data_IF_375320336768
#
_entry.id   IF_375320336768
#
_cell.length_a   1.000
_cell.length_b   1.000
_cell.length_c   1.000
_cell.angle_alpha   90.00
_cell.angle_beta   90.00
_cell.angle_gamma   90.00
#
_symmetry.space_group_name_H-M   'P 1'
#
loop_
_entity.id
_entity.type
_entity.pdbx_description
1 polymer ?
#
# COMPACT_ATOMS: atom_id res chain seq x y z
N UNK A 1 16.94 23.72 -53.24
CA UNK A 1 17.55 22.35 -52.41
C UNK A 1 17.85 22.91 -51.06
N UNK A 2 18.06 23.91 -50.25
CA UNK A 2 18.25 23.55 -48.82
C UNK A 2 16.94 23.39 -48.03
N UNK A 3 15.58 23.54 -48.80
CA UNK A 3 14.71 23.24 -47.82
C UNK A 3 13.95 22.11 -47.54
N UNK A 4 14.38 21.27 -48.47
CA UNK A 4 13.72 19.65 -48.49
C UNK A 4 14.63 19.21 -47.40
N UNK A 5 16.21 18.97 -47.20
CA UNK A 5 17.00 18.44 -45.96
C UNK A 5 16.50 19.04 -44.64
N UNK A 6 16.05 20.81 -44.80
CA UNK A 6 15.53 21.48 -43.53
C UNK A 6 14.25 20.46 -43.12
N UNK A 7 13.29 20.39 -43.77
CA UNK A 7 12.19 19.77 -43.65
C UNK A 7 11.81 17.86 -43.13
N UNK A 8 13.01 17.12 -43.69
CA UNK A 8 13.47 16.37 -43.48
C UNK A 8 13.80 16.15 -41.94
N UNK A 9 15.06 17.08 -41.41
CA UNK A 9 15.40 17.23 -40.38
C UNK A 9 14.62 17.52 -39.00
N UNK A 10 13.38 18.45 -39.62
CA UNK A 10 12.69 19.08 -38.40
C UNK A 10 11.37 17.66 -38.14
N UNK A 11 10.67 17.23 -39.62
CA UNK A 11 10.28 15.82 -39.20
C UNK A 11 11.12 14.67 -38.60
N UNK A 12 11.99 14.25 -38.57
CA UNK A 12 12.90 13.27 -37.68
C UNK A 12 12.75 14.03 -36.29
N UNK A 13 13.31 14.95 -36.20
CA UNK A 13 13.59 15.85 -34.80
C UNK A 13 12.29 15.52 -34.29
N UNK A 14 11.00 15.66 -34.68
CA UNK A 14 9.84 15.70 -34.57
C UNK A 14 9.25 14.44 -33.65
N UNK A 15 9.20 13.27 -34.67
CA UNK A 15 9.29 12.17 -34.36
C UNK A 15 9.82 11.38 -33.53
N UNK A 16 10.96 11.94 -33.16
CA UNK A 16 12.33 11.76 -32.33
C UNK A 16 11.52 11.79 -30.47
N UNK A 17 11.38 13.52 -30.75
CA UNK A 17 10.93 14.09 -29.53
C UNK A 17 9.41 13.52 -28.99
N UNK A 18 8.39 13.08 -30.25
CA UNK A 18 7.45 12.73 -29.55
C UNK A 18 7.41 11.37 -28.44
N UNK A 19 8.21 10.37 -29.53
CA UNK A 19 8.20 9.25 -28.98
C UNK A 19 9.10 9.45 -27.42
N UNK A 20 10.02 9.94 -27.38
CA UNK A 20 10.59 10.22 -26.04
C UNK A 20 9.73 10.76 -24.84
N UNK A 21 8.99 11.76 -25.41
CA UNK A 21 7.74 12.34 -24.77
C UNK A 21 7.13 11.10 -24.31
N UNK A 22 6.51 10.78 -24.73
CA UNK A 22 5.54 9.95 -24.62
C UNK A 22 6.32 8.64 -23.87
N UNK A 23 7.21 8.10 -23.79
CA UNK A 23 8.13 7.07 -22.73
C UNK A 23 8.14 7.53 -21.31
N UNK A 24 9.01 8.94 -21.75
CA UNK A 24 9.01 9.66 -20.43
C UNK A 24 8.07 9.84 -19.59
N UNK A 25 6.48 9.88 -20.82
CA UNK A 25 5.26 9.73 -19.74
C UNK A 25 4.71 9.01 -19.22
N UNK A 26 5.16 7.82 -20.00
CA UNK A 26 4.68 6.68 -19.49
C UNK A 26 5.31 5.90 -18.20
N UNK A 27 7.29 5.98 -18.24
CA UNK A 27 7.62 6.06 -17.43
C UNK A 27 7.53 6.70 -16.21
N UNK A 28 7.22 8.01 -16.52
CA UNK A 28 6.77 8.96 -15.15
C UNK A 28 5.82 8.29 -14.28
N UNK A 29 4.34 7.68 -15.05
CA UNK A 29 3.17 7.55 -14.43
C UNK A 29 3.49 5.99 -13.27
N UNK A 30 4.15 5.13 -14.20
CA UNK A 30 4.71 3.77 -13.71
C UNK A 30 5.47 4.05 -12.39
N UNK A 31 6.35 4.78 -12.64
CA UNK A 31 6.98 5.64 -11.39
C UNK A 31 6.37 6.04 -10.45
N UNK A 32 5.41 6.69 -10.43
CA UNK A 32 4.75 7.29 -9.65
C UNK A 32 3.54 6.56 -9.11
N UNK A 33 3.02 5.87 -9.96
CA UNK A 33 2.67 4.76 -9.19
C UNK A 33 3.26 3.79 -8.27
N UNK A 34 3.89 3.03 -8.58
CA UNK A 34 5.10 2.77 -8.20
C UNK A 34 5.69 3.02 -6.12
N UNK A 35 5.83 4.30 -6.79
CA UNK A 35 6.15 4.97 -5.71
C UNK A 35 5.34 5.22 -4.49
N UNK A 36 4.14 5.74 -4.83
CA UNK A 36 2.78 5.48 -4.26
C UNK A 36 2.50 4.04 -3.56
N UNK A 37 2.46 2.73 -4.05
CA UNK A 37 2.32 1.80 -3.63
C UNK A 37 3.59 1.57 -2.98
N UNK A 38 4.65 1.52 -3.07
CA UNK A 38 5.73 1.09 -1.69
C UNK A 38 5.84 2.09 -0.83
N UNK A 39 5.10 3.44 -0.76
CA UNK A 39 4.60 4.14 0.84
C UNK A 39 3.88 3.69 1.40
N UNK A 40 2.56 3.14 0.70
CA UNK A 40 1.56 2.59 0.65
C UNK A 40 1.58 1.04 1.75
N UNK A 41 2.59 0.48 1.29
CA UNK A 41 2.92 -1.51 1.62
C UNK A 41 3.41 -0.75 3.02
N UNK A 42 4.79 0.31 2.71
CA UNK A 42 5.64 0.63 4.02
C UNK A 42 4.68 0.75 5.22
N UNK A 43 4.20 1.37 5.04
CA UNK A 43 3.08 2.15 6.23
C UNK A 43 1.99 1.00 6.25
N UNK A 44 1.43 0.31 5.80
CA UNK A 44 0.51 -1.08 6.55
C UNK A 44 1.17 -1.99 7.25
N UNK A 45 2.58 -2.14 6.31
CA UNK A 45 3.62 -3.23 6.74
C UNK A 45 3.83 -2.97 8.45
N UNK A 46 4.23 -2.01 8.85
CA UNK A 46 4.90 -1.18 9.82
C UNK A 46 3.56 -1.37 11.06
N UNK A 47 2.61 -1.17 10.46
CA UNK A 47 1.19 -0.77 11.29
C UNK A 47 1.23 -2.02 11.74
N UNK A 48 1.24 -3.26 10.66
CA UNK A 48 0.70 -4.78 11.01
C UNK A 48 1.61 -5.14 12.01
N UNK A 49 2.56 -5.20 11.73
CA UNK A 49 4.13 -5.67 12.38
C UNK A 49 3.84 -5.11 14.02
N UNK A 50 3.66 -3.91 14.39
CA UNK A 50 3.69 -3.24 15.35
C UNK A 50 2.32 -4.26 16.77
N UNK A 51 1.43 -4.01 15.63
CA UNK A 51 0.20 -4.86 16.10
C UNK A 51 0.00 -5.85 16.43
N UNK A 52 0.55 -7.11 15.21
CA UNK A 52 1.00 -8.38 15.75
C UNK A 52 2.23 -8.66 17.18
N UNK A 53 3.18 -7.87 17.03
CA UNK A 53 4.06 -7.73 18.47
C UNK A 53 3.53 -7.65 19.90
N UNK A 54 2.62 -6.39 20.16
CA UNK A 54 1.74 -6.11 20.72
C UNK A 54 0.61 -6.99 21.64
N UNK A 55 0.14 -7.38 19.97
CA UNK A 55 -0.83 -8.54 20.44
C UNK A 55 -0.38 -9.92 21.38
N UNK A 56 0.77 -10.67 20.61
CA UNK A 56 2.01 -11.38 21.00
C UNK A 56 1.98 -11.17 22.40
N UNK A 57 2.64 -10.11 23.22
CA UNK A 57 3.10 -9.41 24.41
C UNK A 57 2.32 -9.99 25.22
N UNK A 58 1.13 -9.03 24.82
CA UNK A 58 -0.25 -9.18 25.77
C UNK A 58 -0.49 -10.74 26.16
N UNK A 59 -0.57 -11.40 25.35
CA UNK A 59 -1.25 -12.89 24.84
C UNK A 59 -0.80 -13.83 25.70
N UNK A 60 1.06 -13.28 25.94
CA UNK A 60 2.32 -14.16 26.45
C UNK A 60 2.39 -13.84 28.09
N UNK A 61 1.94 -12.87 28.89
CA UNK A 61 1.88 -12.20 29.53
C UNK A 61 0.79 -12.98 30.36
N UNK A 62 -0.85 -12.91 30.03
CA UNK A 62 -1.67 -13.56 30.07
C UNK A 62 -1.99 -14.90 30.24
N UNK A 63 -0.98 -15.97 29.70
CA UNK A 63 -0.59 -17.27 29.37
C UNK A 63 -1.98 -17.92 29.16
N UNK A 64 -2.57 -16.95 28.12
CA UNK A 64 -3.83 -16.76 27.08
C UNK A 64 -3.45 -18.09 25.91
N UNK A 65 -3.47 -19.24 26.12
CA UNK A 65 -3.50 -19.98 25.40
C UNK A 65 -4.34 -19.31 23.76
N UNK A 66 -3.39 -18.68 23.05
CA UNK A 66 -3.54 -18.37 21.72
C UNK A 66 -4.33 -19.62 21.07
N UNK A 67 -5.07 -20.54 20.88
CA UNK A 67 -6.08 -21.12 19.97
C UNK A 67 -6.22 -20.61 18.77
N UNK A 68 -4.38 -20.57 18.26
CA UNK A 68 -4.84 -20.20 16.47
C UNK A 68 -6.27 -21.05 16.01
N UNK A 69 -6.57 -20.15 15.30
CA UNK A 69 -7.97 -20.31 14.76
C UNK A 69 -7.42 -21.69 13.55
N UNK A 70 -7.34 -22.20 13.18
CA UNK A 70 -6.75 -22.87 12.30
C UNK A 70 -7.40 -22.64 10.66
N UNK A 71 -7.14 -21.23 10.25
CA UNK A 71 -7.06 -20.68 9.21
C UNK A 71 -5.76 -19.45 9.26
N UNK A 72 -5.77 -18.90 7.73
CA UNK A 72 -4.96 -18.04 7.27
C UNK A 72 -4.48 -17.10 8.83
N UNK A 73 -3.09 -16.91 9.30
CA UNK A 73 -2.55 -16.43 10.02
C UNK A 73 -2.57 -14.57 9.76
N UNK A 74 -2.84 -14.11 8.84
CA UNK A 74 -3.13 -12.92 7.46
C UNK A 74 -3.92 -12.44 7.90
N UNK A 75 -5.44 -12.64 9.12
CA UNK A 75 -6.43 -11.64 8.76
C UNK A 75 -7.28 -11.22 10.43
N UNK A 76 -5.86 -11.32 11.43
CA UNK A 76 -5.99 -11.38 12.56
C UNK A 76 -7.52 -10.12 12.93
N UNK A 77 -7.01 -9.38 12.17
CA UNK A 77 -7.68 -7.43 12.29
C UNK A 77 -7.51 -7.02 11.07
N UNK A 78 -7.01 -7.24 9.69
CA UNK A 78 -6.70 -6.84 8.65
C UNK A 78 -8.27 -6.14 8.21
N UNK A 79 -8.36 -4.78 8.34
CA UNK A 79 -9.41 -4.30 8.26
C UNK A 79 -9.76 -4.61 6.66
N UNK A 80 -9.05 -4.37 5.44
CA UNK A 80 -8.81 -4.61 3.88
C UNK A 80 -9.40 -5.78 3.76
N UNK A 81 -9.21 -6.68 4.60
CA UNK A 81 -8.91 -8.44 4.43
C UNK A 81 -10.40 -8.56 4.78
N UNK A 82 -11.26 -8.38 5.92
CA UNK A 82 -12.03 -8.26 6.07
C UNK A 82 -13.30 -7.66 5.96
N UNK A 83 -12.90 -6.58 5.62
CA UNK A 83 -13.88 -5.75 4.85
C UNK A 83 -13.93 -4.80 3.19
N UNK A 84 -13.96 -6.08 2.35
CA UNK A 84 -13.54 -5.75 1.20
C UNK A 84 -13.64 -4.74 0.04
N UNK A 85 -14.86 -3.81 1.14
CA UNK A 85 -15.63 -2.96 -0.06
C UNK A 85 -14.31 -1.00 0.53
N UNK A 86 -13.22 -1.82 1.68
CA UNK A 86 -12.48 -0.63 1.77
C UNK A 86 -11.29 -0.13 0.87
N UNK A 87 -11.40 -0.69 -0.10
CA UNK A 87 -10.25 -0.60 -1.57
C UNK A 87 -10.27 0.81 -2.26
N UNK A 88 -11.70 1.06 -2.02
CA UNK A 88 -12.47 2.50 -2.62
C UNK A 88 -11.72 3.60 -1.62
N UNK A 89 -11.70 3.37 -0.64
CA UNK A 89 -11.01 4.76 0.35
C UNK A 89 -9.46 4.92 0.42
N UNK A 90 -9.76 6.52 0.48
CA UNK A 90 -8.02 6.70 0.39
C UNK A 90 -6.89 6.12 1.71
N UNK A 91 -6.08 5.55 1.29
CA UNK A 91 -4.96 5.27 1.69
C UNK A 91 -4.79 5.46 3.32
N UNK A 92 -4.89 7.13 3.67
CA UNK A 92 -4.87 7.91 4.94
C UNK A 92 -6.16 7.60 5.94
N UNK A 93 -7.47 7.45 5.50
CA UNK A 93 -8.53 6.66 5.97
C UNK A 93 -8.26 5.37 6.00
N UNK A 94 -7.63 4.54 5.23
CA UNK A 94 -7.78 2.89 5.30
C UNK A 94 -6.70 2.79 6.71
N UNK A 95 -5.32 3.74 6.43
CA UNK A 95 -4.63 3.78 7.73
C UNK A 95 -5.24 3.87 9.34
N UNK A 96 -6.07 4.80 9.22
CA UNK A 96 -6.44 5.59 10.57
C UNK A 96 -7.80 4.62 10.95
N UNK A 97 -8.36 3.95 9.97
CA UNK A 97 -9.79 2.80 10.03
C UNK A 97 -8.68 1.66 10.52
N UNK A 98 -7.77 1.10 10.29
CA UNK A 98 -6.90 0.50 10.92
C UNK A 98 -6.22 0.10 12.26
N UNK A 99 -5.66 1.45 12.29
CA UNK A 99 -4.97 1.85 13.46
C UNK A 99 -6.21 1.95 14.84
N UNK A 100 -7.95 2.71 14.41
CA UNK A 100 -8.72 2.43 15.60
C UNK A 100 -8.67 1.30 15.94
N UNK A 101 -9.25 0.45 15.10
CA UNK A 101 -9.35 -1.15 15.16
C UNK A 101 -8.75 -1.78 15.81
N UNK A 102 -6.94 -1.94 15.36
CA UNK A 102 -6.26 -2.48 16.23
C UNK A 102 -6.08 -1.78 17.78
N UNK A 103 -6.32 -0.48 18.13
CA UNK A 103 -6.47 -0.07 19.56
C UNK A 103 -7.70 -0.30 20.01
N UNK A 104 -8.95 -0.37 19.46
CA UNK A 104 -9.85 -1.15 19.95
C UNK A 104 -10.19 -2.45 20.67
N UNK A 105 -9.43 -3.02 19.72
CA UNK A 105 -8.88 -5.01 19.74
C UNK A 105 -8.04 -5.47 20.90
N UNK A 106 -6.89 -4.54 20.69
CA UNK A 106 -6.21 -4.35 21.56
C UNK A 106 -6.62 -4.40 23.58
N UNK A 107 -7.71 -3.11 23.58
CA UNK A 107 -8.39 -2.76 24.48
C UNK A 107 -9.17 -3.91 25.06
N UNK A 108 -9.74 -4.41 24.16
CA UNK A 108 -10.99 -5.32 24.29
C UNK A 108 -10.30 -6.79 24.56
N UNK A 109 -9.16 -7.14 24.19
CA UNK A 109 -8.12 -8.32 25.00
C UNK A 109 -8.21 -8.13 26.12
N UNK A 110 -7.61 -6.92 26.61
CA UNK A 110 -7.15 -6.44 28.10
C UNK A 110 -8.03 -6.96 28.85
N UNK A 111 -9.44 -6.71 28.55
CA UNK A 111 -10.69 -6.32 29.76
C UNK A 111 -11.36 -7.96 29.62
N UNK A 112 -11.34 -8.85 28.99
CA UNK A 112 -11.30 -10.29 29.33
C UNK A 112 -10.73 -10.82 30.27
N UNK A 113 -11.24 -10.65 31.51
CA UNK A 113 -10.80 -11.69 32.57
C UNK A 113 -11.65 -12.11 33.25
#
# INVERSE_FOLDING_TARGET
MFDESSNISAKTWKRTVESINKVGYSDGVVDGQSSSFQSSFDMGYAQGLRFGLELGFKSAIKQQKFERPVGDSSNINCQICINGNSITENIVNLYNIQKEKNEEYLETSSNKT
#
